data_IF_949285184169
#
_entry.id   IF_949285184169
#
_cell.length_a   1.000
_cell.length_b   1.000
_cell.length_c   1.000
_cell.angle_alpha   90.00
_cell.angle_beta   90.00
_cell.angle_gamma   90.00
#
_symmetry.space_group_name_H-M   'P 1'
#
loop_
_entity.id
_entity.type
_entity.pdbx_description
1 polymer ?
#
# COMPACT_ATOMS: atom_id res chain seq x y z
N UNK A 1 -4.80 23.15 -10.55
CA UNK A 1 -3.35 22.41 -9.28
C UNK A 1 -3.89 20.75 -9.54
N UNK A 2 -2.93 20.13 -9.81
CA UNK A 2 -3.20 18.46 -9.83
C UNK A 2 -4.14 18.01 -8.10
N UNK A 3 -5.34 17.47 -7.81
CA UNK A 3 -5.26 17.03 -6.71
C UNK A 3 -5.15 15.53 -6.57
N UNK A 4 -3.84 15.71 -5.67
CA UNK A 4 -3.53 14.51 -5.30
C UNK A 4 -4.17 13.94 -4.30
N UNK A 5 -4.86 12.34 -4.85
CA UNK A 5 -5.41 11.83 -3.57
C UNK A 5 -4.44 9.94 -3.01
N UNK A 6 -4.28 10.73 -1.60
CA UNK A 6 -3.70 9.69 -0.94
C UNK A 6 -4.53 9.15 -0.60
N UNK A 7 -4.51 7.72 0.03
CA UNK A 7 -5.07 6.58 0.66
C UNK A 7 -4.15 5.90 1.30
N UNK A 8 -4.53 5.72 2.30
CA UNK A 8 -3.57 4.98 3.52
C UNK A 8 -4.11 4.16 3.82
N UNK A 9 -3.67 2.85 4.01
CA UNK A 9 -4.59 1.34 4.39
C UNK A 9 -3.76 0.55 5.12
N UNK A 10 -4.07 0.54 6.62
CA UNK A 10 -3.34 -0.28 6.91
C UNK A 10 -4.38 -1.18 7.84
N UNK A 11 -3.30 -2.12 8.17
CA UNK A 11 -3.54 -3.76 8.51
C UNK A 11 -2.72 -4.17 9.03
N UNK A 12 -3.63 -4.61 10.63
CA UNK A 12 -2.95 -5.38 11.80
C UNK A 12 -3.51 -6.87 11.95
N UNK A 13 -2.69 -7.44 11.28
CA UNK A 13 -2.87 -8.98 11.77
C UNK A 13 -2.53 -9.24 13.16
N UNK A 14 -3.27 -9.79 13.87
CA UNK A 14 -3.06 -10.45 15.52
C UNK A 14 -2.32 -11.52 15.50
N UNK A 15 -1.17 -11.83 14.96
CA UNK A 15 -0.85 -12.85 16.01
C UNK A 15 0.14 -12.98 16.91
N UNK A 16 -0.04 -13.56 17.89
CA UNK A 16 0.65 -13.62 19.23
C UNK A 16 1.65 -13.46 19.69
N UNK A 17 2.63 -12.68 19.14
CA UNK A 17 4.01 -12.14 19.55
C UNK A 17 4.21 -10.76 19.08
N UNK A 18 4.54 -9.34 19.20
CA UNK A 18 5.15 -8.78 19.01
C UNK A 18 4.72 -7.90 17.56
N UNK A 19 3.74 -7.03 17.38
CA UNK A 19 3.47 -6.85 16.35
C UNK A 19 4.18 -5.17 15.60
N UNK A 20 4.41 -5.77 14.63
CA UNK A 20 5.19 -5.17 13.12
C UNK A 20 3.78 -4.37 12.48
N UNK A 21 3.30 -3.07 13.22
CA UNK A 21 2.48 -2.49 11.88
C UNK A 21 2.71 -2.53 10.85
N UNK A 22 1.63 -3.43 9.75
CA UNK A 22 2.16 -3.58 8.37
C UNK A 22 1.39 -2.22 7.87
N UNK A 23 2.11 -1.38 7.35
CA UNK A 23 1.25 0.05 6.53
C UNK A 23 1.54 -0.24 5.52
N UNK A 24 0.48 -0.30 4.69
CA UNK A 24 0.30 -0.51 3.10
C UNK A 24 0.04 0.81 2.79
N UNK A 25 0.48 1.70 2.66
CA UNK A 25 0.23 2.80 1.56
C UNK A 25 0.16 2.68 0.05
N UNK A 26 -0.92 2.75 -0.40
CA UNK A 26 -1.08 2.70 -1.92
C UNK A 26 -1.15 4.42 -2.39
N UNK A 27 -0.53 4.88 -2.81
CA UNK A 27 -0.35 5.84 -3.49
C UNK A 27 -1.07 6.09 -4.65
N UNK A 28 -2.10 6.78 -5.18
CA UNK A 28 -2.31 6.77 -6.69
C UNK A 28 -2.04 8.24 -7.16
N UNK A 29 -0.32 7.83 -7.59
CA UNK A 29 -0.21 9.16 -8.47
C UNK A 29 -0.78 9.08 -9.53
N UNK A 30 -1.74 9.25 -9.72
CA UNK A 30 -2.33 9.40 -11.67
C UNK A 30 -2.26 10.44 -12.18
N UNK A 31 -1.14 10.72 -12.87
CA UNK A 31 -0.40 11.20 -14.14
C UNK A 31 -1.63 10.83 -15.59
N UNK A 32 -2.13 9.97 -14.77
CA UNK A 32 -2.95 9.32 -16.47
C UNK A 32 -4.39 10.43 -16.37
N UNK A 33 -4.06 10.83 -17.22
CA UNK A 33 -5.40 12.05 -18.04
C UNK A 33 -6.44 10.79 -18.96
N UNK A 34 -6.49 9.59 -18.42
CA UNK A 34 -7.59 8.95 -19.01
C UNK A 34 -9.24 9.40 -18.32
N UNK A 35 -10.06 9.51 -19.40
CA UNK A 35 -11.17 10.10 -18.90
C UNK A 35 -11.75 9.75 -17.84
N UNK A 36 -11.97 9.59 -16.77
CA UNK A 36 -12.53 8.96 -15.76
C UNK A 36 -13.77 8.90 -16.00
N UNK A 37 -15.08 9.61 -16.30
CA UNK A 37 -16.13 9.08 -16.77
C UNK A 37 -15.91 8.44 -18.17
N UNK A 38 -16.84 7.49 -18.35
CA UNK A 38 -16.96 6.59 -19.80
C UNK A 38 -17.51 7.73 -20.45
N UNK A 39 -17.65 8.57 -21.93
CA UNK A 39 -18.67 8.95 -22.30
C UNK A 39 -19.83 7.91 -22.62
N UNK A 40 -21.16 9.06 -22.98
CA UNK A 40 -21.86 8.37 -22.96
C UNK A 40 -22.11 7.13 -24.09
N UNK A 41 -22.61 6.16 -24.66
CA UNK A 41 -23.07 5.18 -25.27
C UNK A 41 -23.74 5.51 -26.54
N UNK A 42 -23.90 5.22 -27.70
CA UNK A 42 -25.05 5.69 -28.20
C UNK A 42 -26.33 5.08 -28.18
N UNK A 43 -26.43 3.78 -27.74
CA UNK A 43 -27.25 3.17 -26.42
C UNK A 43 -28.07 3.96 -26.07
N UNK A 44 -26.85 4.86 -24.58
CA UNK A 44 -26.95 5.35 -23.06
C UNK A 44 -27.74 7.04 -23.93
N UNK A 45 -27.46 7.39 -25.03
CA UNK A 45 -27.98 8.81 -25.87
C UNK A 45 -29.28 8.28 -26.28
N UNK A 46 -29.80 7.11 -26.98
CA UNK A 46 -31.06 6.70 -27.62
C UNK A 46 -32.00 6.47 -26.47
N UNK A 47 -31.38 5.80 -25.22
CA UNK A 47 -32.61 5.05 -24.41
C UNK A 47 -32.80 6.82 -23.10
N UNK A 48 -32.17 7.51 -23.55
CA UNK A 48 -32.60 9.30 -22.86
C UNK A 48 -33.54 9.74 -23.51
N UNK A 49 -33.17 9.86 -24.99
CA UNK A 49 -33.83 10.65 -25.73
C UNK A 49 -35.77 9.62 -25.65
N UNK A 50 -35.80 8.47 -25.45
CA UNK A 50 -36.99 7.78 -26.03
C UNK A 50 -37.19 7.61 -24.53
N UNK A 51 -36.69 7.90 -23.41
CA UNK A 51 -37.02 7.96 -22.26
C UNK A 51 -38.12 9.20 -21.25
N UNK A 52 -37.65 10.03 -22.50
CA UNK A 52 -38.78 11.63 -22.66
C UNK A 52 -39.84 11.84 -23.74
N UNK A 53 -40.11 10.95 -24.27
CA UNK A 53 -40.98 10.52 -25.76
C UNK A 53 -42.42 10.09 -24.50
N UNK A 54 -43.89 10.76 -24.70
CA UNK A 54 -44.50 10.33 -23.90
C UNK A 54 -45.21 8.80 -23.57
N UNK A 55 -44.33 8.11 -24.75
CA UNK A 55 -44.63 7.15 -24.73
C UNK A 55 -44.41 5.81 -23.67
N UNK A 56 -43.37 6.55 -23.43
CA UNK A 56 -42.18 5.66 -22.05
C UNK A 56 -42.43 5.96 -20.98
N UNK A 57 -42.96 7.40 -20.97
CA UNK A 57 -43.34 8.49 -19.40
C UNK A 57 -44.00 7.55 -18.33
N UNK A 58 -45.45 6.73 -19.22
CA UNK A 58 -46.60 6.14 -18.54
C UNK A 58 -45.79 4.32 -17.62
N UNK A 59 -44.49 3.88 -18.17
CA UNK A 59 -44.13 2.43 -18.48
C UNK A 59 -42.83 2.45 -16.83
N UNK A 60 -43.25 1.11 -16.45
CA UNK A 60 -42.24 1.08 -14.87
C UNK A 60 -40.95 1.03 -15.59
N UNK A 61 -39.91 0.93 -14.80
CA UNK A 61 -38.55 0.74 -15.08
C UNK A 61 -37.92 -0.38 -15.46
N UNK A 62 -38.39 -1.67 -15.09
CA UNK A 62 -38.19 -2.60 -16.09
C UNK A 62 -38.77 -2.84 -17.32
N UNK A 63 -40.07 -2.20 -17.84
CA UNK A 63 -40.58 -2.24 -18.86
C UNK A 63 -40.08 -1.27 -20.38
N UNK A 64 -39.74 -0.20 -19.62
CA UNK A 64 -38.81 0.76 -20.25
C UNK A 64 -37.39 0.13 -21.00
N UNK A 65 -36.59 -0.63 -19.82
CA UNK A 65 -35.65 -1.27 -20.14
C UNK A 65 -36.09 -1.98 -21.04
N UNK A 66 -36.69 -2.90 -21.18
CA UNK A 66 -37.01 -3.94 -22.15
C UNK A 66 -37.18 -3.60 -23.90
N UNK A 67 -38.24 -2.48 -23.31
CA UNK A 67 -38.43 -1.78 -24.71
C UNK A 67 -37.23 -0.63 -25.50
N UNK A 68 -36.64 -0.20 -24.41
CA UNK A 68 -35.76 0.14 -24.88
C UNK A 68 -34.21 -0.80 -26.03
N UNK A 69 -34.05 -1.98 -25.11
CA UNK A 69 -33.81 -2.95 -25.95
C UNK A 69 -33.79 -2.95 -27.06
N UNK A 70 -35.65 -3.22 -27.40
CA UNK A 70 -35.91 -4.08 -28.65
C UNK A 70 -36.10 -2.99 -29.92
N UNK A 71 -36.63 -1.76 -29.31
CA UNK A 71 -36.55 -1.02 -30.18
C UNK A 71 -35.13 -0.19 -30.45
N UNK A 72 -34.02 -0.77 -29.61
CA UNK A 72 -32.64 -0.44 -30.64
C UNK A 72 -32.10 -1.62 -31.42
N UNK A 73 -33.12 -2.75 -31.65
CA UNK A 73 -32.61 -3.54 -31.99
C UNK A 73 -33.34 -3.77 -33.30
N UNK A 74 -34.08 -2.93 -33.83
CA UNK A 74 -34.84 -2.45 -34.54
C UNK A 74 -34.16 -1.44 -35.70
N UNK A 75 -33.18 -0.60 -35.26
CA UNK A 75 -32.72 0.37 -35.90
C UNK A 75 -31.99 -0.02 -36.83
N UNK A 76 -31.55 0.56 -37.79
CA UNK A 76 -30.76 0.40 -38.89
C UNK A 76 -29.10 0.24 -38.38
N UNK A 77 -28.14 -0.32 -39.31
CA UNK A 77 -26.82 0.52 -38.80
C UNK A 77 -26.30 1.88 -39.06
N UNK A 78 -26.76 2.12 -39.83
CA UNK A 78 -26.46 3.24 -40.07
C UNK A 78 -27.17 4.84 -39.38
N UNK A 79 -28.42 4.14 -38.88
CA UNK A 79 -29.01 4.83 -37.57
C UNK A 79 -28.43 4.63 -35.65
N UNK A 80 -28.11 3.32 -36.08
CA UNK A 80 -26.84 3.35 -34.46
C UNK A 80 -25.67 4.38 -34.63
N UNK A 81 -24.93 3.92 -36.32
CA UNK A 81 -23.72 4.94 -36.11
C UNK A 81 -24.17 6.43 -35.91
N UNK A 82 -25.30 6.95 -36.09
CA UNK A 82 -25.10 8.31 -35.62
C UNK A 82 -25.49 8.59 -34.75
N UNK A 83 -26.08 7.56 -33.88
CA UNK A 83 -26.12 7.60 -31.85
C UNK A 83 -25.14 7.53 -31.53
N UNK A 84 -23.90 6.69 -31.79
CA UNK A 84 -23.23 6.76 -31.72
C UNK A 84 -21.84 7.88 -31.88
N UNK A 85 -21.45 8.74 -33.13
CA UNK A 85 -21.19 9.72 -33.67
C UNK A 85 -21.80 11.04 -32.64
N UNK A 86 -23.32 11.05 -32.57
CA UNK A 86 -23.82 12.05 -32.15
C UNK A 86 -23.33 11.61 -29.86
N UNK A 87 -23.29 10.74 -29.52
CA UNK A 87 -23.26 10.78 -28.23
C UNK A 87 -21.54 10.95 -28.54
N UNK A 88 -20.66 10.81 -29.36
CA UNK A 88 -18.94 11.12 -29.26
C UNK A 88 -19.19 12.53 -29.33
N UNK A 89 -19.97 13.24 -30.26
CA UNK A 89 -19.77 14.59 -29.98
C UNK A 89 -20.47 15.41 -28.69
N UNK A 90 -21.12 14.87 -28.08
CA UNK A 90 -21.57 15.66 -26.89
C UNK A 90 -20.79 16.00 -25.71
N UNK A 91 -20.53 16.98 -25.24
CA UNK A 91 -19.90 17.44 -23.92
C UNK A 91 -19.51 16.39 -22.69
N UNK A 92 -18.16 16.40 -22.57
CA UNK A 92 -18.36 14.80 -21.43
C UNK A 92 -18.87 15.65 -20.33
N UNK A 93 -20.04 15.03 -19.97
CA UNK A 93 -20.36 15.92 -18.04
C UNK A 93 -19.26 16.04 -17.55
N UNK A 94 -19.02 17.46 -17.08
CA UNK A 94 -17.74 17.90 -15.76
C UNK A 94 -18.81 17.59 -14.36
N UNK A 95 -20.27 17.29 -14.71
CA UNK A 95 -21.35 17.09 -13.19
C UNK A 95 -20.10 16.78 -12.14
N UNK A 96 -20.18 17.45 -10.97
CA UNK A 96 -19.93 17.47 -9.91
C UNK A 96 -20.41 16.32 -9.01
N UNK A 97 -22.27 16.17 -9.28
CA UNK A 97 -22.83 15.60 -8.65
C UNK A 97 -22.28 13.84 -9.11
N UNK A 98 -21.82 13.32 -10.46
CA UNK A 98 -21.47 12.48 -10.94
C UNK A 98 -20.50 11.91 -10.56
N UNK A 99 -19.30 13.05 -10.18
CA UNK A 99 -17.84 12.83 -9.53
C UNK A 99 -18.27 12.26 -7.87
N UNK A 100 -18.82 12.89 -7.17
CA UNK A 100 -19.24 12.83 -5.84
C UNK A 100 -20.11 11.61 -5.09
N UNK A 101 -20.84 11.06 -6.46
CA UNK A 101 -21.55 9.61 -6.55
C UNK A 101 -20.25 8.57 -6.81
N UNK A 102 -19.77 8.91 -7.86
CA UNK A 102 -18.79 7.78 -8.17
C UNK A 102 -17.97 7.76 -7.60
N UNK A 103 -16.87 8.82 -6.80
CA UNK A 103 -16.56 8.43 -4.96
C UNK A 103 -17.10 7.85 -4.23
N UNK A 104 -18.04 8.11 -3.38
CA UNK A 104 -19.23 7.28 -2.37
C UNK A 104 -19.22 5.98 -3.18
N UNK A 105 -19.82 5.40 -4.35
CA UNK A 105 -19.68 3.79 -4.52
C UNK A 105 -17.95 3.34 -4.53
N UNK A 106 -17.00 4.28 -5.12
CA UNK A 106 -15.98 3.43 -5.13
C UNK A 106 -15.66 3.47 -3.84
N UNK A 107 -15.23 4.27 -2.45
CA UNK A 107 -15.39 4.50 -1.26
C UNK A 107 -16.09 2.84 -0.37
N UNK A 108 -17.62 2.78 -0.55
CA UNK A 108 -18.21 1.90 -0.69
C UNK A 108 -17.73 0.25 -0.95
N UNK A 109 -17.08 0.32 -2.06
CA UNK A 109 -16.30 -0.78 -2.31
C UNK A 109 -15.10 -1.69 -1.67
N UNK A 110 -14.04 -0.42 -1.38
CA UNK A 110 -13.03 -0.41 -0.80
C UNK A 110 -13.81 -0.77 0.73
N UNK A 111 -14.54 -0.48 1.30
CA UNK A 111 -15.05 -0.69 2.78
C UNK A 111 -15.57 -2.19 2.68
N UNK A 112 -16.50 -2.85 1.66
CA UNK A 112 -16.84 -4.15 1.23
C UNK A 112 -16.16 -4.88 1.48
N UNK A 113 -14.51 -4.28 1.20
CA UNK A 113 -13.63 -5.44 1.25
C UNK A 113 -12.56 -5.35 1.73
N UNK A 114 -12.95 -4.78 2.89
CA UNK A 114 -12.14 -4.90 4.28
C UNK A 114 -13.26 -5.93 4.66
N UNK A 115 -14.66 -5.48 4.92
CA UNK A 115 -15.16 -6.17 5.92
C UNK A 115 -15.17 -7.60 4.94
N UNK A 116 -14.82 -8.37 3.98
CA UNK A 116 -14.42 -9.55 3.50
C UNK A 116 -13.04 -10.03 3.87
N UNK A 117 -12.03 -8.73 4.16
CA UNK A 117 -10.98 -9.59 4.71
C UNK A 117 -10.65 -9.81 5.87
N UNK A 118 -12.35 -9.46 6.91
CA UNK A 118 -12.65 -9.56 7.97
C UNK A 118 -13.26 -11.14 8.46
N UNK A 119 -14.32 -11.10 7.43
CA UNK A 119 -14.80 -12.38 7.28
C UNK A 119 -13.92 -13.82 7.26
N UNK A 120 -12.40 -13.58 6.15
CA UNK A 120 -11.20 -14.58 6.03
C UNK A 120 -10.75 -14.68 7.62
N UNK A 121 -9.85 -13.30 8.07
CA UNK A 121 -9.40 -13.31 9.04
C UNK A 121 -10.23 -12.25 10.23
N UNK A 122 -10.76 -12.54 11.14
CA UNK A 122 -11.33 -12.17 12.42
C UNK A 122 -10.77 -11.33 13.00
N UNK A 123 -9.52 -11.07 12.67
CA UNK A 123 -8.67 -10.32 13.80
C UNK A 123 -8.32 -9.13 12.79
N UNK A 124 -8.68 -8.97 11.36
CA UNK A 124 -8.08 -7.83 10.95
C UNK A 124 -8.82 -6.63 11.52
N UNK A 125 -7.90 -5.74 11.17
CA UNK A 125 -8.03 -4.61 11.49
C UNK A 125 -8.04 -3.42 10.51
N UNK A 126 -8.66 -2.61 9.62
CA UNK A 126 -8.44 -1.99 8.60
C UNK A 126 -9.08 -0.36 9.16
N UNK A 127 -7.93 0.74 8.73
CA UNK A 127 -8.69 1.78 8.67
C UNK A 127 -7.99 2.48 7.33
N UNK A 128 -8.87 3.05 6.61
CA UNK A 128 -9.01 4.58 5.24
C UNK A 128 -8.82 6.03 5.40
N UNK A 129 -8.08 6.47 5.14
CA UNK A 129 -8.01 8.26 4.61
C UNK A 129 -7.99 8.24 3.41
N UNK A 130 -8.78 9.34 2.93
CA UNK A 130 -8.81 9.95 1.39
C UNK A 130 -9.23 11.14 1.72
N UNK A 131 -8.06 11.72 0.83
CA UNK A 131 -7.96 13.31 0.74
C UNK A 131 -8.34 13.80 -0.77
N UNK A 132 -9.25 14.74 -0.49
CA UNK A 132 -9.62 15.55 -1.91
C UNK A 132 -9.64 16.80 -1.94
N UNK A 133 -8.50 17.73 -2.18
CA UNK A 133 -7.61 18.82 -2.02
C UNK A 133 -7.94 19.32 -0.38
N UNK A 134 -7.95 20.15 -0.15
CA UNK A 134 -7.98 20.61 1.70
C UNK A 134 -8.95 19.52 2.58
N UNK A 135 -9.77 18.92 2.47
CA UNK A 135 -10.53 17.90 2.79
C UNK A 135 -10.48 16.32 3.29
N UNK A 136 -10.24 16.20 4.27
CA UNK A 136 -9.50 14.83 4.76
C UNK A 136 -10.97 14.00 5.02
N UNK A 137 -11.16 12.82 4.82
CA UNK A 137 -12.29 11.89 5.15
C UNK A 137 -11.85 10.59 5.70
N UNK A 138 -12.39 10.05 6.63
CA UNK A 138 -11.25 8.52 7.44
C UNK A 138 -12.43 7.83 7.33
N UNK A 139 -12.23 6.44 6.98
CA UNK A 139 -13.30 5.58 7.55
C UNK A 139 -12.27 4.09 8.09
N UNK A 140 -13.53 3.52 8.95
CA UNK A 140 -12.41 2.69 9.19
C UNK A 140 -13.11 1.64 10.11
N UNK A 141 -12.58 0.38 10.87
CA UNK A 141 -13.06 -0.55 12.00
C UNK A 141 -13.06 0.45 13.65
N UNK A 142 -13.87 0.64 14.76
CA UNK A 142 -13.93 0.81 15.54
C UNK A 142 -12.20 0.76 16.07
N UNK A 143 -11.68 -0.40 16.45
CA UNK A 143 -10.34 -0.84 16.75
C UNK A 143 -9.36 0.03 15.90
N UNK A 144 -9.21 0.16 14.67
CA UNK A 144 -8.36 0.46 13.53
C UNK A 144 -8.47 2.39 13.55
N UNK A 145 -9.74 2.93 13.86
CA UNK A 145 -9.69 4.18 14.35
C UNK A 145 -8.55 4.45 15.97
N UNK A 146 -9.15 3.47 17.12
CA UNK A 146 -8.84 3.95 18.29
C UNK A 146 -7.34 3.73 17.98
N UNK A 147 -6.80 2.86 17.15
CA UNK A 147 -5.23 2.57 17.00
C UNK A 147 -4.71 3.90 16.13
N UNK A 148 -5.13 4.82 15.78
CA UNK A 148 -4.63 5.58 14.86
C UNK A 148 -5.02 7.05 15.76
N UNK A 149 -5.82 7.03 17.26
CA UNK A 149 -5.55 8.25 18.13
C UNK A 149 -4.39 7.64 19.14
N UNK A 150 -4.32 6.59 19.01
CA UNK A 150 -3.44 5.81 20.16
C UNK A 150 -1.82 5.98 19.56
N UNK A 151 -1.62 6.24 18.05
CA UNK A 151 -0.13 6.49 17.43
C UNK A 151 -0.46 7.16 16.22
N UNK A 152 -0.93 8.78 17.11
CA UNK A 152 -1.04 10.16 15.99
C UNK A 152 -0.13 10.52 14.80
N UNK A 153 1.42 10.26 15.40
CA UNK A 153 2.29 10.29 14.39
C UNK A 153 2.42 9.24 13.57
N UNK A 154 2.06 8.15 13.29
CA UNK A 154 1.76 6.74 12.37
C UNK A 154 0.65 7.88 11.19
N UNK A 155 -0.88 7.53 11.43
CA UNK A 155 -1.72 8.25 11.20
C UNK A 155 -1.67 9.60 9.83
N UNK A 156 -1.94 10.61 11.35
CA UNK A 156 -2.26 12.07 10.82
C UNK A 156 -1.31 12.83 10.39
N UNK A 157 0.29 12.67 11.15
CA UNK A 157 1.66 13.60 11.06
C UNK A 157 2.17 13.19 9.56
N UNK A 158 2.42 11.66 9.55
CA UNK A 158 3.03 11.30 8.23
C UNK A 158 1.95 11.71 7.31
N UNK A 159 0.53 11.58 7.26
CA UNK A 159 -0.36 11.71 6.00
C UNK A 159 -0.29 13.08 6.00
N UNK A 160 -0.14 13.88 6.38
CA UNK A 160 -0.34 15.39 6.56
C UNK A 160 1.08 16.13 6.14
N UNK A 161 1.85 15.28 6.43
CA UNK A 161 3.59 15.96 6.01
C UNK A 161 3.30 15.21 4.16
N UNK A 162 2.77 13.82 3.82
CA UNK A 162 3.03 13.62 2.70
C UNK A 162 1.96 14.32 1.72
N UNK A 163 0.42 15.14 2.31
CA UNK A 163 0.08 15.72 1.62
C UNK A 163 0.58 17.06 1.36
N UNK A 164 1.17 17.75 2.43
CA UNK A 164 1.53 18.88 2.46
C UNK A 164 3.46 19.31 1.33
N UNK A 165 4.09 18.47 1.39
CA UNK A 165 5.44 17.95 0.97
C UNK A 165 5.81 17.32 -0.09
N UNK A 166 5.03 16.33 -0.22
CA UNK A 166 5.55 14.91 -1.22
C UNK A 166 6.15 14.31 0.11
N UNK A 167 6.47 12.64 -0.33
CA UNK A 167 7.07 11.97 0.25
C UNK A 167 8.88 12.57 0.39
N UNK A 168 9.04 13.38 1.56
CA UNK A 168 10.66 12.87 1.19
C UNK A 168 10.82 11.42 1.54
N UNK A 169 11.79 10.82 0.39
CA UNK A 169 12.21 9.90 0.12
C UNK A 169 12.67 9.19 1.45
N UNK A 170 13.20 10.02 2.15
CA UNK A 170 13.46 9.65 3.59
C UNK A 170 12.65 9.57 5.04
N UNK A 171 11.23 9.15 4.64
CA UNK A 171 10.86 9.23 6.02
C UNK A 171 9.94 8.07 6.02
N UNK A 172 10.15 6.70 5.22
CA UNK A 172 10.24 5.36 5.77
C UNK A 172 12.07 5.31 5.61
N UNK A 173 12.46 4.81 6.47
CA UNK A 173 13.95 4.38 6.12
C UNK A 173 13.23 2.86 5.39
N UNK A 174 13.05 2.73 3.90
CA UNK A 174 13.40 1.53 2.84
C UNK A 174 14.98 1.48 2.40
N UNK A 175 15.48 1.72 3.11
CA UNK A 175 17.41 1.25 3.07
C UNK A 175 16.71 0.06 2.19
N UNK A 176 17.22 -0.18 1.16
CA UNK A 176 16.83 -1.56 0.64
C UNK A 176 17.88 -2.57 1.25
N UNK A 177 17.64 -3.20 2.26
CA UNK A 177 18.20 -4.12 3.15
C UNK A 177 18.50 -5.41 2.38
N UNK A 178 19.40 -5.14 1.50
CA UNK A 178 19.91 -6.71 1.14
C UNK A 178 20.80 -7.33 2.14
N UNK A 179 20.56 -8.70 1.78
CA UNK A 179 22.70 -10.22 2.31
C UNK A 179 23.37 -8.99 1.87
N UNK A 180 23.69 -8.49 0.93
CA UNK A 180 25.37 -7.96 0.74
C UNK A 180 25.47 -6.89 1.97
N UNK A 181 24.13 -5.78 2.31
CA UNK A 181 24.08 -4.62 2.99
C UNK A 181 24.83 -5.38 4.81
N UNK A 182 23.82 -6.35 5.30
CA UNK A 182 24.40 -7.31 5.99
C UNK A 182 25.43 -7.69 6.73
N UNK A 183 25.93 -8.30 5.45
CA UNK A 183 27.52 -8.89 5.13
C UNK A 183 28.90 -7.50 5.38
N UNK A 184 28.38 -6.70 4.84
CA UNK A 184 29.39 -5.31 4.87
C UNK A 184 29.40 -5.25 6.50
N UNK A 185 28.10 -5.09 7.09
CA UNK A 185 28.27 -4.79 8.67
C UNK A 185 28.50 -5.41 9.09
N UNK A 186 28.47 -6.91 8.83
CA UNK A 186 29.27 -8.10 9.54
C UNK A 186 30.67 -7.91 9.69
N UNK A 187 31.45 -7.88 8.62
CA UNK A 187 32.60 -7.95 7.81
C UNK A 187 33.52 -6.34 8.93
N UNK A 188 32.59 -5.00 8.72
CA UNK A 188 33.24 -4.13 9.31
C UNK A 188 32.84 -4.26 10.96
N UNK A 189 32.67 -4.95 11.51
CA UNK A 189 31.85 -5.07 12.83
C UNK A 189 33.53 -6.22 13.35
N UNK A 190 33.70 -6.92 12.35
CA UNK A 190 34.65 -8.19 12.85
C UNK A 190 35.87 -7.41 12.62
N UNK A 191 36.47 -6.98 11.31
CA UNK A 191 37.79 -6.20 11.24
C UNK A 191 37.81 -4.90 11.88
N UNK A 192 37.15 -4.44 12.81
CA UNK A 192 36.94 -3.21 13.92
C UNK A 192 37.81 -4.06 14.99
N UNK A 193 36.60 -5.55 15.69
CA UNK A 193 37.67 -6.20 16.33
C UNK A 193 38.89 -6.77 16.17
N UNK A 194 39.36 -7.05 15.37
CA UNK A 194 40.81 -7.54 14.56
C UNK A 194 41.76 -6.45 14.38
N UNK A 195 41.03 -5.07 14.47
CA UNK A 195 41.98 -4.11 14.09
C UNK A 195 42.52 -4.11 12.85
N UNK A 196 41.79 -4.35 11.94
CA UNK A 196 42.34 -5.18 10.72
C UNK A 196 41.14 -4.79 9.87
N UNK A 197 41.62 -3.25 8.43
CA UNK A 197 40.38 -3.22 7.91
C UNK A 197 40.17 -4.32 7.10
N UNK A 198 39.14 -4.39 6.25
CA UNK A 198 38.76 -5.16 5.15
C UNK A 198 38.68 -6.38 5.61
N UNK A 199 38.95 -7.24 6.64
CA UNK A 199 38.39 -8.32 6.82
C UNK A 199 37.48 -8.98 7.06
N UNK A 200 37.17 -10.02 6.38
CA UNK A 200 35.76 -10.66 6.56
C UNK A 200 35.35 -11.79 7.29
N UNK A 201 34.11 -11.84 7.79
CA UNK A 201 33.43 -12.40 8.91
C UNK A 201 34.51 -13.92 8.80
N UNK A 202 34.65 -14.73 10.00
CA UNK A 202 34.94 -15.74 9.27
C UNK A 202 33.88 -17.02 9.93
N UNK A 203 32.79 -17.00 8.97
CA UNK A 203 31.42 -17.78 9.92
C UNK A 203 31.83 -19.26 10.24
N UNK A 204 33.41 -20.07 10.19
CA UNK A 204 33.33 -21.19 10.11
C UNK A 204 34.17 -21.17 11.57
N UNK A 205 34.79 -19.73 12.22
CA UNK A 205 35.15 -19.55 13.88
C UNK A 205 33.70 -18.85 14.23
N UNK A 206 33.10 -18.79 13.79
CA UNK A 206 31.48 -18.50 14.74
C UNK A 206 31.03 -19.70 14.69
N UNK A 207 30.93 -20.97 13.96
CA UNK A 207 30.48 -21.87 14.59
C UNK A 207 31.07 -22.80 15.85
N UNK A 208 32.47 -22.22 16.00
CA UNK A 208 33.33 -23.14 16.95
C UNK A 208 33.41 -22.13 18.30
N UNK A 209 32.43 -21.32 18.30
CA UNK A 209 32.11 -19.90 19.01
C UNK A 209 33.40 -19.03 19.90
N UNK A 210 34.56 -19.30 18.98
CA UNK A 210 35.77 -18.45 18.78
C UNK A 210 35.36 -16.93 18.23
N UNK A 211 34.23 -16.54 17.69
CA UNK A 211 33.66 -15.16 16.85
C UNK A 211 32.21 -15.21 17.57
N UNK A 212 31.67 -14.15 18.49
CA UNK A 212 30.48 -14.30 18.84
C UNK A 212 30.18 -11.91 18.15
N UNK A 213 29.19 -12.33 18.14
CA UNK A 213 28.29 -10.82 18.39
C UNK A 213 27.49 -10.18 19.69
N UNK A 214 27.66 -9.44 19.71
CA UNK A 214 27.21 -8.60 20.85
C UNK A 214 26.03 -7.85 20.24
N UNK A 215 25.21 -7.46 20.83
CA UNK A 215 23.92 -6.39 20.54
C UNK A 215 22.95 -7.06 19.48
N UNK A 216 23.41 -8.18 19.01
CA UNK A 216 22.36 -9.21 18.18
C UNK A 216 20.91 -9.18 18.44
N UNK A 217 19.37 -8.84 17.86
CA UNK A 217 17.82 -8.71 18.03
C UNK A 217 17.39 -9.85 18.64
N UNK A 218 16.90 -9.59 19.37
CA UNK A 218 15.86 -10.50 20.36
C UNK A 218 15.82 -12.21 19.81
N UNK A 219 16.48 -13.23 20.26
CA UNK A 219 16.03 -14.58 19.05
C UNK A 219 16.80 -14.64 17.86
N UNK A 220 17.77 -13.48 17.40
CA UNK A 220 18.48 -13.98 16.76
C UNK A 220 19.99 -14.43 16.54
N UNK A 221 20.59 -15.36 15.86
CA UNK A 221 21.85 -16.04 16.16
C UNK A 221 22.74 -15.55 15.42
N UNK A 222 24.05 -15.28 15.09
CA UNK A 222 24.79 -14.51 14.31
C UNK A 222 25.10 -15.57 13.47
N UNK A 223 24.62 -15.78 12.15
CA UNK A 223 24.53 -17.08 10.95
C UNK A 223 25.44 -16.25 9.70
N UNK A 224 25.34 -17.13 9.12
CA UNK A 224 25.59 -16.57 7.35
C UNK A 224 24.39 -15.36 7.37
N UNK A 225 25.16 -14.08 6.72
CA UNK A 225 23.76 -13.14 6.16
C UNK A 225 22.88 -13.96 5.22
N UNK A 226 23.03 -15.25 4.78
CA UNK A 226 22.29 -15.41 3.33
C UNK A 226 20.92 -16.66 3.92
N UNK A 227 21.08 -17.04 5.63
CA UNK A 227 20.44 -17.68 5.91
C UNK A 227 19.37 -16.91 6.77
N UNK A 228 19.35 -15.56 6.82
CA UNK A 228 18.26 -14.94 7.14
C UNK A 228 17.06 -14.42 6.45
N UNK A 229 15.79 -14.34 7.04
CA UNK A 229 14.42 -13.83 6.00
C UNK A 229 14.76 -12.71 6.24
N UNK A 230 13.63 -12.09 5.59
CA UNK A 230 13.66 -10.03 4.98
C UNK A 230 13.62 -9.67 6.43
N UNK A 231 12.95 -10.68 7.54
CA UNK A 231 12.46 -9.91 8.45
C UNK A 231 13.46 -9.32 9.52
N UNK A 232 14.72 -11.13 9.52
CA UNK A 232 15.31 -11.11 10.51
C UNK A 232 16.70 -9.93 9.88
N UNK A 233 17.19 -9.73 8.56
CA UNK A 233 18.08 -8.81 7.87
C UNK A 233 17.47 -7.03 8.08
N UNK A 234 16.40 -7.04 8.21
CA UNK A 234 15.97 -5.75 8.86
C UNK A 234 16.23 -5.43 10.29
N UNK A 235 15.94 -6.21 11.13
CA UNK A 235 15.91 -6.22 12.16
C UNK A 235 17.58 -5.92 12.71
N UNK A 236 18.39 -6.85 12.24
CA UNK A 236 19.84 -6.77 12.72
C UNK A 236 20.10 -5.58 11.72
N UNK A 237 19.82 -4.56 10.68
CA UNK A 237 20.42 -3.56 9.98
C UNK A 237 19.70 -2.31 11.44
N UNK A 238 18.54 -2.77 12.04
CA UNK A 238 18.28 -1.54 12.69
C UNK A 238 18.99 -1.68 13.90
N UNK A 239 19.82 -2.75 14.66
CA UNK A 239 20.60 -2.35 15.55
C UNK A 239 21.88 -2.54 15.22
N UNK A 240 22.29 -2.46 13.64
CA UNK A 240 23.25 -2.42 13.57
C UNK A 240 24.87 -1.51 13.99
N UNK A 241 24.29 -0.30 14.78
CA UNK A 241 25.17 0.62 15.54
C UNK A 241 25.76 0.01 17.08
N UNK A 242 24.29 -0.78 17.05
CA UNK A 242 24.88 -1.91 18.91
C UNK A 242 25.73 -2.91 18.81
N UNK A 243 25.42 -3.35 17.47
CA UNK A 243 26.34 -4.94 17.13
C UNK A 243 27.83 -4.30 17.47
N UNK A 244 28.51 -5.17 17.91
CA UNK A 244 29.72 -5.31 18.38
C UNK A 244 30.48 -6.84 18.49
N UNK A 245 31.49 -7.13 18.02
CA UNK A 245 31.92 -8.20 17.64
C UNK A 245 33.01 -8.84 18.83
N UNK A 246 32.83 -9.81 19.25
CA UNK A 246 34.06 -10.15 20.14
C UNK A 246 34.73 -11.81 19.84
N UNK A 247 36.07 -11.72 19.53
CA UNK A 247 36.95 -12.28 19.60
C UNK A 247 37.02 -13.15 20.87
N UNK A 248 37.03 -14.67 21.01
CA UNK A 248 37.52 -15.25 22.32
C UNK A 248 38.95 -15.91 21.52
N UNK A 249 40.20 -15.38 22.14
CA UNK A 249 41.19 -16.00 22.01
C UNK A 249 41.97 -17.43 22.76
N UNK A 250 40.37 -18.69 22.95
CA UNK A 250 41.36 -19.79 23.70
C UNK A 250 41.89 -20.35 22.58
N UNK A 251 43.25 -20.55 22.58
CA UNK A 251 44.60 -20.89 21.85
C UNK A 251 45.40 -20.33 21.78
N UNK A 252 45.80 -20.00 22.55
CA UNK A 252 47.42 -19.84 23.33
C UNK A 252 47.95 -20.67 24.43
N UNK A 253 48.31 -21.52 24.16
CA UNK A 253 49.52 -22.13 25.06
C UNK A 253 50.40 -21.71 25.69
N UNK A 254 49.80 -21.62 27.07
CA UNK A 254 51.24 -20.63 28.08
C UNK A 254 52.55 -21.63 28.16
N UNK A 255 53.18 -20.95 27.34
CA UNK A 255 54.58 -20.57 27.45
C UNK A 255 55.37 -19.42 28.31
N UNK A 256 55.31 -20.44 29.53
CA UNK A 256 56.14 -19.87 30.51
C UNK A 256 57.23 -20.89 31.47
N UNK A 257 58.03 -21.33 30.79
CA UNK A 257 59.04 -21.06 31.28
C UNK A 257 59.45 -20.94 33.01
#
# INVERSE_FOLDING_TARGET
MASSIGILVIFRELSLYHLDPFLSTVTMNGTTTKQIKPRRTGYSLFCMEKANSEEFKQLTRSERLHRFGESWRTLGQEQRALFRARARSLPIPTDQKWRKKEWTRTTKKILSMIDKLKEIIPTTEGYLVLSAGSEIMSYGTSKGSMFLNEYPGLATESFRAFLNQGFPSSALGSEKVTISVIQTIFNEKYSDACGVRGRRMPYSSVKQGLVKMEGMPPGVLLRHPSSYGPRQLRAIFAAKDELRCVINHQGQPDGSS
#
